data_IF_872212909154
#
_entry.id   IF_872212909154
#
_cell.length_a   1.000
_cell.length_b   1.000
_cell.length_c   1.000
_cell.angle_alpha   90.00
_cell.angle_beta   90.00
_cell.angle_gamma   90.00
#
_symmetry.space_group_name_H-M   'P 1'
#
loop_
_entity.id
_entity.type
_entity.pdbx_description
1 polymer ?
#
# COMPACT_ATOMS: atom_id res chain seq x y z
N UNK A 1 -15.95 -30.20 -20.36
CA UNK A 1 -17.85 -29.78 -19.97
C UNK A 1 -17.16 -28.30 -18.89
N UNK A 2 -17.05 -27.05 -19.40
CA UNK A 2 -17.58 -26.51 -18.25
C UNK A 2 -18.92 -26.37 -17.66
N UNK A 3 -18.32 -26.75 -16.28
CA UNK A 3 -19.13 -26.64 -15.38
C UNK A 3 -19.71 -25.53 -15.34
N UNK A 4 -20.99 -25.04 -15.71
CA UNK A 4 -21.33 -23.67 -15.36
C UNK A 4 -21.66 -23.21 -13.94
N UNK A 5 -20.64 -23.16 -13.07
CA UNK A 5 -20.38 -22.71 -11.78
C UNK A 5 -22.02 -22.19 -10.64
N UNK A 6 -22.70 -21.20 -11.62
CA UNK A 6 -23.60 -20.88 -11.14
C UNK A 6 -24.83 -21.84 -10.76
N UNK A 7 -24.55 -22.72 -11.29
CA UNK A 7 -25.82 -23.91 -10.88
C UNK A 7 -26.06 -24.20 -9.75
N UNK A 8 -24.75 -24.43 -8.98
CA UNK A 8 -24.23 -25.07 -7.56
C UNK A 8 -24.64 -23.85 -6.26
N UNK A 9 -25.37 -22.83 -6.44
CA UNK A 9 -25.45 -21.98 -5.33
C UNK A 9 -27.44 -22.04 -5.06
N UNK A 10 -27.41 -22.16 -4.40
CA UNK A 10 -28.72 -22.83 -3.68
C UNK A 10 -29.45 -20.66 -3.75
N UNK A 11 -30.71 -20.87 -4.37
CA UNK A 11 -31.30 -20.14 -4.99
C UNK A 11 -32.10 -18.58 -3.91
N UNK A 12 -32.32 -18.93 -2.41
CA UNK A 12 -32.89 -18.08 -1.52
C UNK A 12 -32.01 -16.92 -1.02
N UNK A 13 -30.45 -17.22 -1.22
CA UNK A 13 -29.62 -16.06 -1.01
C UNK A 13 -28.99 -14.92 -1.77
N UNK A 14 -28.80 -15.63 -3.30
CA UNK A 14 -28.55 -15.43 -4.36
C UNK A 14 -29.42 -13.42 -4.79
N UNK A 15 -31.28 -13.89 -4.50
CA UNK A 15 -31.65 -12.12 -4.69
C UNK A 15 -31.07 -11.42 -4.12
N UNK A 16 -30.06 -11.07 -3.39
CA UNK A 16 -29.64 -10.37 -2.72
C UNK A 16 -28.30 -10.13 -2.71
N UNK A 17 -27.48 -10.62 -3.91
CA UNK A 17 -26.12 -10.14 -4.24
C UNK A 17 -25.53 -10.47 -5.55
N UNK A 18 -25.20 -9.28 -6.47
CA UNK A 18 -25.32 -9.31 -7.72
C UNK A 18 -23.42 -9.19 -7.75
N UNK A 19 -23.02 -10.70 -8.64
CA UNK A 19 -21.35 -10.64 -9.02
C UNK A 19 -20.78 -9.79 -9.82
N UNK A 20 -20.01 -9.08 -9.66
CA UNK A 20 -19.58 -7.76 -10.50
C UNK A 20 -18.20 -8.24 -11.04
N UNK A 21 -17.13 -9.16 -10.72
CA UNK A 21 -16.35 -9.52 -11.27
C UNK A 21 -14.89 -10.75 -10.57
N UNK A 22 -14.20 -11.20 -11.09
CA UNK A 22 -13.93 -12.01 -10.25
C UNK A 22 -12.36 -11.68 -9.54
N UNK A 23 -11.97 -11.91 -8.04
CA UNK A 23 -11.46 -11.55 -7.26
C UNK A 23 -9.94 -11.75 -7.74
N UNK A 24 -9.10 -10.87 -8.31
CA UNK A 24 -7.82 -11.21 -8.42
C UNK A 24 -6.69 -12.06 -7.67
N UNK A 25 -7.05 -12.64 -6.52
CA UNK A 25 -6.27 -13.41 -5.70
C UNK A 25 -6.80 -15.01 -5.94
N UNK A 26 -8.01 -14.78 -5.42
CA UNK A 26 -8.48 -15.86 -5.86
C UNK A 26 -9.27 -17.08 -7.12
N UNK A 27 -9.81 -15.71 -7.71
CA UNK A 27 -10.51 -16.41 -8.70
C UNK A 27 -12.08 -16.06 -8.50
N UNK A 28 -12.41 -16.64 -7.28
CA UNK A 28 -13.53 -16.49 -6.56
C UNK A 28 -14.57 -15.44 -7.31
N UNK A 29 -15.75 -15.34 -6.57
CA UNK A 29 -16.49 -13.87 -7.13
C UNK A 29 -16.68 -13.18 -6.05
N UNK A 30 -16.75 -11.66 -6.62
CA UNK A 30 -16.75 -10.88 -6.06
C UNK A 30 -17.84 -10.13 -5.88
N UNK A 31 -18.84 -9.88 -5.05
CA UNK A 31 -20.61 -9.73 -4.77
C UNK A 31 -20.56 -8.48 -4.33
N UNK A 32 -21.74 -7.83 -4.85
CA UNK A 32 -22.28 -6.13 -4.81
C UNK A 32 -23.58 -6.67 -4.25
N UNK A 33 -24.37 -5.98 -2.99
CA UNK A 33 -25.27 -5.96 -2.65
C UNK A 33 -26.56 -5.25 -3.25
N UNK A 34 -27.85 -5.75 -3.71
CA UNK A 34 -28.53 -5.60 -4.43
C UNK A 34 -29.70 -4.20 -4.00
N UNK A 35 -29.84 -4.61 -2.36
CA UNK A 35 -30.26 -3.13 -1.82
C UNK A 35 -29.36 -3.07 -0.66
N UNK A 36 -28.74 -1.29 -0.34
CA UNK A 36 -28.11 -0.93 0.49
C UNK A 36 -28.19 -1.17 2.09
N UNK A 37 -29.45 -2.02 2.24
CA UNK A 37 -28.74 -1.60 4.44
C UNK A 37 -28.78 -2.54 4.73
N UNK A 38 -27.81 -3.85 3.93
CA UNK A 38 -27.67 -5.30 4.73
C UNK A 38 -26.24 -5.83 3.59
N UNK A 39 -25.27 -5.59 4.05
CA UNK A 39 -23.59 -5.83 3.45
C UNK A 39 -23.07 -6.93 4.80
N UNK A 40 -24.08 -8.34 4.58
CA UNK A 40 -23.41 -9.42 5.38
C UNK A 40 -21.61 -9.81 4.78
N UNK A 41 -20.43 -9.33 5.52
CA UNK A 41 -19.52 -9.90 5.31
C UNK A 41 -19.29 -11.38 5.06
N UNK A 42 -20.26 -12.26 5.78
CA UNK A 42 -20.61 -13.36 5.81
C UNK A 42 -20.35 -14.29 4.89
N UNK A 43 -21.50 -13.52 3.36
CA UNK A 43 -21.91 -13.93 2.31
C UNK A 43 -20.15 -14.08 1.04
N UNK A 44 -19.78 -12.82 1.17
CA UNK A 44 -18.47 -13.37 0.77
C UNK A 44 -17.17 -14.31 0.55
N UNK A 45 -17.52 -14.42 1.82
CA UNK A 45 -16.88 -15.38 2.62
C UNK A 45 -16.67 -16.96 2.70
N UNK A 46 -18.56 -17.53 2.60
CA UNK A 46 -19.36 -18.29 2.62
C UNK A 46 -19.01 -19.21 0.77
N UNK A 47 -18.80 -18.21 -0.34
CA UNK A 47 -18.91 -18.22 -1.54
C UNK A 47 -17.51 -18.62 -2.03
N UNK A 48 -16.26 -17.69 -0.88
CA UNK A 48 -15.14 -18.01 -1.31
C UNK A 48 -14.97 -19.53 -0.63
N UNK A 49 -15.36 -19.81 0.57
CA UNK A 49 -14.57 -21.00 0.92
C UNK A 49 -15.30 -22.31 0.28
N UNK A 50 -16.41 -21.99 -0.17
CA UNK A 50 -16.87 -23.23 -0.91
C UNK A 50 -16.83 -23.46 -1.80
N UNK A 51 -15.67 -22.06 -2.24
CA UNK A 51 -14.97 -22.40 -4.21
C UNK A 51 -13.49 -22.82 -4.03
N UNK A 52 -12.84 -22.31 -2.54
CA UNK A 52 -11.18 -23.09 -2.86
C UNK A 52 -11.53 -24.92 -2.40
N UNK A 53 -13.14 -25.28 -1.99
CA UNK A 53 -13.11 -26.42 -1.82
C UNK A 53 -13.32 -27.59 -2.98
N UNK A 54 -13.46 -26.74 -3.86
CA UNK A 54 -14.24 -27.07 -5.01
C UNK A 54 -13.38 -27.33 -6.40
N UNK A 55 -12.08 -26.86 -6.43
CA UNK A 55 -10.72 -26.70 -6.86
C UNK A 55 -9.62 -27.79 -6.43
N UNK A 56 -9.32 -28.83 -7.51
CA UNK A 56 -9.29 -30.31 -7.33
C UNK A 56 -7.29 -30.19 -6.57
N UNK A 57 -7.01 -31.00 -5.92
CA UNK A 57 -5.53 -31.45 -5.61
C UNK A 57 -5.07 -30.72 -4.68
N UNK A 58 -4.76 -30.08 -3.61
CA UNK A 58 -3.82 -30.66 -2.46
C UNK A 58 -4.35 -31.37 -1.28
N UNK A 59 -4.40 -32.27 -1.02
CA UNK A 59 -4.47 -33.18 0.12
C UNK A 59 -2.82 -33.59 0.96
N UNK A 60 -2.60 -33.58 2.49
CA UNK A 60 -3.69 -33.98 3.35
C UNK A 60 -3.33 -33.28 4.88
N UNK A 61 -4.58 -33.15 5.46
CA UNK A 61 -4.21 -32.90 6.55
C UNK A 61 -4.87 -31.87 7.80
N UNK A 62 -6.03 -32.02 8.15
CA UNK A 62 -6.37 -31.94 9.43
C UNK A 62 -7.67 -30.83 9.65
N UNK A 63 -9.20 -31.54 9.51
CA UNK A 63 -9.89 -31.38 10.73
C UNK A 63 -11.05 -29.89 10.54
N UNK A 64 -12.43 -30.39 10.61
CA UNK A 64 -13.26 -29.92 10.35
C UNK A 64 -13.79 -29.47 11.96
N UNK A 65 -12.97 -28.32 12.33
CA UNK A 65 -13.24 -27.83 13.88
C UNK A 65 -12.29 -25.98 13.71
N UNK A 66 -13.49 -25.22 13.61
CA UNK A 66 -13.78 -24.06 13.47
C UNK A 66 -14.54 -23.03 12.87
N UNK A 67 -16.05 -23.49 12.76
CA UNK A 67 -16.85 -22.43 12.29
C UNK A 67 -18.08 -21.60 12.80
N UNK A 68 -17.52 -21.93 14.35
CA UNK A 68 -18.44 -21.01 14.88
C UNK A 68 -17.37 -19.87 15.79
N UNK A 69 -16.43 -19.68 15.39
CA UNK A 69 -15.70 -17.94 16.16
C UNK A 69 -15.30 -17.31 15.33
N UNK A 70 -16.34 -17.10 13.95
CA UNK A 70 -16.10 -15.90 13.39
C UNK A 70 -17.24 -14.91 13.10
N UNK A 71 -18.19 -15.19 13.94
CA UNK A 71 -19.80 -14.32 14.00
C UNK A 71 -19.61 -13.01 14.89
N UNK A 72 -18.41 -12.55 15.36
CA UNK A 72 -18.44 -11.63 16.17
C UNK A 72 -16.99 -10.67 15.98
N UNK A 73 -16.46 -9.61 14.91
CA UNK A 73 -16.44 -8.35 14.68
C UNK A 73 -16.83 -7.86 13.45
N UNK A 74 -17.92 -6.88 13.66
CA UNK A 74 -18.03 -5.38 12.73
C UNK A 74 -18.75 -4.80 13.44
N UNK A 75 -18.22 -3.77 14.21
CA UNK A 75 -18.80 -2.29 14.63
C UNK A 75 -17.75 -1.41 13.92
N UNK A 76 -17.34 -1.70 12.75
CA UNK A 76 -16.74 -0.56 12.15
C UNK A 76 -16.96 -0.49 10.72
N UNK A 77 -17.96 0.13 10.02
CA UNK A 77 -18.46 0.17 8.89
C UNK A 77 -17.37 0.84 7.88
N UNK A 78 -16.39 0.42 7.86
CA UNK A 78 -15.51 0.48 6.46
C UNK A 78 -15.40 -0.03 5.00
N UNK A 79 -16.14 0.08 4.06
CA UNK A 79 -15.97 -0.63 2.76
C UNK A 79 -14.29 -0.57 2.49
N UNK A 80 -13.84 -2.22 1.88
CA UNK A 80 -12.90 -2.45 1.72
C UNK A 80 -12.60 -1.06 0.36
N UNK A 81 -11.72 -0.56 0.32
CA UNK A 81 -11.40 0.05 -0.90
C UNK A 81 -11.20 -0.88 -2.36
N UNK A 82 -11.84 -0.59 -3.20
CA UNK A 82 -12.29 -1.01 -4.72
C UNK A 82 -12.92 -3.01 -4.32
N UNK A 83 -13.43 -3.31 -3.75
CA UNK A 83 -14.42 -4.04 -3.31
C UNK A 83 -14.81 -4.46 -4.67
N UNK A 84 -14.70 -4.56 -5.80
CA UNK A 84 -14.72 -5.09 -7.17
C UNK A 84 -13.90 -5.62 -7.38
N UNK A 85 -12.61 -5.56 -7.09
CA UNK A 85 -11.43 -6.46 -7.18
C UNK A 85 -10.52 -7.12 -6.69
N UNK A 86 -10.49 -7.69 -5.14
CA UNK A 86 -10.28 -8.25 -3.95
C UNK A 86 -11.37 -8.27 -3.32
N UNK A 87 -11.87 -9.56 -3.14
CA UNK A 87 -12.71 -10.04 -2.35
C UNK A 87 -12.92 -9.55 -1.10
N UNK A 88 -13.63 -10.01 -0.04
CA UNK A 88 -13.79 -9.54 1.17
C UNK A 88 -12.76 -10.67 2.18
N UNK A 89 -12.74 -11.99 1.63
CA UNK A 89 -11.97 -13.32 2.46
C UNK A 89 -10.11 -12.47 2.16
N UNK A 90 -9.96 -12.58 0.67
CA UNK A 90 -8.48 -12.11 0.50
C UNK A 90 -7.99 -10.79 0.86
N UNK A 91 -8.90 -9.96 0.83
CA UNK A 91 -8.32 -8.53 1.59
C UNK A 91 -8.55 -8.76 3.34
N UNK A 92 -9.00 -9.46 3.56
CA UNK A 92 -8.78 -10.00 5.18
C UNK A 92 -7.43 -10.40 5.35
N UNK A 93 -6.97 -10.99 4.59
CA UNK A 93 -5.73 -11.81 4.34
C UNK A 93 -4.58 -10.40 3.68
N UNK A 94 -4.40 -9.73 3.10
CA UNK A 94 -3.40 -8.36 2.99
C UNK A 94 -2.66 -8.66 4.04
N UNK A 95 -1.46 -8.25 4.06
CA UNK A 95 -0.84 -7.77 5.07
C UNK A 95 -0.40 -6.49 4.92
N UNK A 96 -1.49 -5.87 5.14
CA UNK A 96 -1.56 -4.14 6.29
C UNK A 96 -0.95 -4.06 7.07
N UNK A 97 -0.59 -3.45 6.86
CA UNK A 97 0.52 -2.47 8.26
C UNK A 97 0.15 -1.92 9.10
N UNK A 98 -0.64 -2.55 10.51
CA UNK A 98 -1.47 -1.69 11.44
C UNK A 98 -0.63 -1.19 12.68
N UNK A 99 0.44 -1.63 13.19
CA UNK A 99 1.02 -1.03 14.57
C UNK A 99 2.91 -0.97 14.04
N UNK A 100 3.19 0.26 13.74
CA UNK A 100 4.43 0.49 13.45
C UNK A 100 4.86 1.85 13.62
N UNK A 101 6.54 2.30 13.50
CA UNK A 101 6.77 3.17 14.16
C UNK A 101 5.88 4.25 13.21
N UNK A 102 5.81 5.63 14.09
CA UNK A 102 5.30 7.03 13.33
C UNK A 102 6.21 7.17 12.33
N UNK A 103 7.60 7.15 12.52
CA UNK A 103 8.54 7.98 11.49
C UNK A 103 8.85 7.11 10.14
N UNK A 104 9.49 5.96 10.74
CA UNK A 104 10.04 5.05 9.26
C UNK A 104 8.93 3.78 9.60
N UNK A 105 7.77 3.90 9.77
CA UNK A 105 6.85 2.63 9.23
C UNK A 105 7.57 1.23 9.48
N UNK A 106 8.32 1.10 10.73
CA UNK A 106 8.71 -0.10 10.72
C UNK A 106 7.85 -1.16 11.85
N UNK A 107 7.62 -2.44 11.89
CA UNK A 107 6.71 -2.73 12.64
C UNK A 107 7.49 -2.71 13.90
N UNK A 108 6.70 -2.59 15.29
CA UNK A 108 7.23 -2.37 16.88
C UNK A 108 6.43 -3.37 17.30
N UNK A 109 7.63 -4.22 18.34
CA UNK A 109 6.66 -5.31 19.33
C UNK A 109 6.80 -4.54 20.42
N UNK A 110 5.77 -4.37 21.39
CA UNK A 110 5.66 -4.23 22.54
C UNK A 110 4.02 -3.68 22.73
N UNK A 111 3.75 -5.00 24.05
CA UNK A 111 2.20 -4.38 24.46
C UNK A 111 1.78 -3.04 24.73
N UNK A 112 0.88 -2.56 23.92
CA UNK A 112 0.26 -0.93 24.13
C UNK A 112 -0.40 -0.68 25.33
N UNK A 113 0.05 0.73 25.39
CA UNK A 113 -0.48 1.56 26.24
C UNK A 113 -1.33 2.80 25.31
N UNK A 114 -2.70 2.57 25.57
CA UNK A 114 -3.18 3.56 24.47
C UNK A 114 -2.83 5.24 24.68
N UNK A 115 -2.77 5.89 23.21
CA UNK A 115 -2.77 6.92 23.07
C UNK A 115 -0.92 7.46 22.87
N UNK A 116 -0.03 6.42 22.46
CA UNK A 116 1.47 7.05 22.18
C UNK A 116 1.54 6.64 20.68
N UNK A 117 2.41 8.14 19.90
CA UNK A 117 2.63 7.48 18.41
C UNK A 117 4.12 6.74 18.67
N UNK A 118 4.21 5.86 18.66
CA UNK A 118 5.13 4.66 18.72
C UNK A 118 6.59 5.13 17.74
N UNK A 119 7.37 5.27 18.23
CA UNK A 119 8.86 5.61 17.63
C UNK A 119 10.01 4.60 17.86
N UNK A 120 10.24 3.74 16.56
CA UNK A 120 11.07 2.72 16.98
C UNK A 120 13.09 2.90 17.68
N UNK A 121 13.00 2.64 18.13
CA UNK A 121 15.08 2.58 18.75
C UNK A 121 15.54 2.93 17.47
N UNK A 122 16.08 2.84 16.36
CA UNK A 122 16.58 3.63 15.69
C UNK A 122 16.09 4.81 15.24
N UNK A 123 15.06 5.15 15.14
CA UNK A 123 14.49 6.44 15.17
C UNK A 123 14.42 7.41 16.07
N UNK A 124 14.36 6.67 17.04
CA UNK A 124 15.16 7.30 18.71
C UNK A 124 16.54 7.98 18.40
N UNK A 125 17.40 7.14 17.88
CA UNK A 125 18.66 7.28 18.21
C UNK A 125 19.28 7.97 16.44
N UNK A 126 18.37 7.15 15.42
CA UNK A 126 18.79 8.56 14.32
C UNK A 126 17.65 9.08 13.40
N UNK A 127 17.14 10.04 14.16
CA UNK A 127 15.67 10.60 13.49
C UNK A 127 16.48 10.94 11.79
N UNK A 128 15.86 10.32 11.33
CA UNK A 128 16.08 10.56 9.66
C UNK A 128 15.26 12.14 9.51
N UNK A 129 15.25 13.15 8.35
CA UNK A 129 15.03 14.09 8.04
C UNK A 129 13.46 14.77 7.68
N UNK A 130 12.52 13.14 7.20
CA UNK A 130 11.47 13.37 7.42
C UNK A 130 10.56 12.89 8.85
N UNK A 131 9.48 13.09 8.86
CA UNK A 131 8.68 13.38 10.29
C UNK A 131 7.37 12.13 10.30
N UNK A 132 7.18 11.70 9.76
CA UNK A 132 5.96 10.81 9.54
C UNK A 132 6.21 9.92 8.10
N UNK A 133 6.14 8.54 8.34
CA UNK A 133 5.87 7.44 7.09
C UNK A 133 4.25 7.36 7.40
N UNK A 134 3.45 7.48 6.11
CA UNK A 134 2.64 6.41 6.11
C UNK A 134 2.12 5.46 4.46
N UNK A 135 1.93 4.57 5.25
CA UNK A 135 1.92 2.96 4.08
C UNK A 135 0.61 1.82 4.49
N UNK A 136 0.39 1.62 2.96
CA UNK A 136 -0.72 0.69 3.41
C UNK A 136 -0.19 -0.51 4.10
N UNK A 137 1.10 -0.98 3.35
CA UNK A 137 1.11 -2.79 3.46
C UNK A 137 2.67 -3.31 3.89
N UNK A 138 3.05 -4.37 4.81
CA UNK A 138 4.11 -4.55 4.55
C UNK A 138 4.88 -5.19 3.18
N UNK A 139 6.05 -5.17 2.74
CA UNK A 139 6.88 -5.39 1.23
C UNK A 139 6.73 -7.33 1.10
N UNK A 140 5.58 -7.88 1.45
CA UNK A 140 5.35 -9.15 1.22
C UNK A 140 4.63 -9.79 0.45
N UNK A 141 4.69 -11.32 -0.20
CA UNK A 141 3.49 -11.62 -1.19
C UNK A 141 1.90 -11.49 -0.39
N UNK A 142 0.78 -11.15 -1.14
CA UNK A 142 1.10 -10.61 -2.68
C UNK A 142 1.15 -9.32 -2.92
N UNK A 143 1.83 -8.84 -2.07
CA UNK A 143 1.41 -7.27 -2.30
C UNK A 143 3.34 -6.59 -3.22
N UNK A 144 4.43 -7.45 -2.60
CA UNK A 144 5.22 -7.71 -3.64
C UNK A 144 5.31 -8.39 -5.00
N UNK A 145 4.15 -9.27 -5.38
CA UNK A 145 4.03 -9.73 -6.58
C UNK A 145 3.44 -8.77 -7.28
N UNK A 146 1.99 -8.07 -6.68
CA UNK A 146 1.88 -6.63 -7.30
C UNK A 146 2.65 -5.81 -7.61
N UNK A 147 3.19 -5.53 -6.62
CA UNK A 147 4.16 -4.38 -6.89
C UNK A 147 5.69 -4.48 -8.13
N UNK A 148 5.44 -5.85 -8.27
CA UNK A 148 6.89 -6.50 -9.34
C UNK A 148 6.04 -6.31 -10.61
N UNK A 149 4.87 -7.23 -10.39
CA UNK A 149 4.24 -7.14 -11.90
C UNK A 149 3.92 -5.07 -12.18
N UNK A 150 3.77 -4.77 -11.41
CA UNK A 150 3.64 -3.35 -11.84
C UNK A 150 4.78 -3.23 -12.55
N UNK A 151 6.16 -3.32 -11.66
CA UNK A 151 7.52 -2.52 -12.15
C UNK A 151 7.69 -3.53 -13.36
N UNK A 152 7.26 -3.91 -14.06
CA UNK A 152 7.90 -5.28 -15.97
C UNK A 152 6.65 -5.80 -16.40
N UNK A 153 5.33 -5.59 -16.15
CA UNK A 153 4.23 -6.00 -16.91
C UNK A 153 3.06 -4.99 -17.19
N UNK A 154 3.83 -3.69 -17.15
CA UNK A 154 2.58 -2.79 -17.17
C UNK A 154 1.35 -2.74 -16.77
N UNK A 155 0.81 -3.43 -15.81
CA UNK A 155 -0.46 -3.61 -15.23
C UNK A 155 -1.11 -2.62 -14.39
N UNK A 156 -1.23 -0.82 -14.85
CA UNK A 156 -1.59 0.06 -14.10
C UNK A 156 -2.48 -0.64 -13.32
N UNK A 157 -3.90 -1.04 -13.84
CA UNK A 157 -4.92 -1.04 -12.76
C UNK A 157 -4.92 -1.20 -11.46
N UNK A 158 -3.88 -2.44 -11.67
CA UNK A 158 -3.46 -2.62 -10.04
C UNK A 158 -2.51 -1.56 -9.18
N UNK A 159 -2.28 -0.16 -9.98
CA UNK A 159 -1.78 0.80 -9.22
C UNK A 159 -2.88 1.50 -8.97
N UNK A 160 -3.86 1.40 -9.08
CA UNK A 160 -5.18 2.51 -8.64
C UNK A 160 -4.88 1.50 -7.54
N UNK A 161 -5.99 0.14 -7.16
CA UNK A 161 -5.85 -0.47 -6.22
C UNK A 161 -5.32 -0.28 -4.95
N UNK A 162 -3.94 -0.70 -5.18
CA UNK A 162 -3.01 -0.55 -4.30
C UNK A 162 -2.83 1.18 -3.64
N UNK A 163 -3.00 2.30 -4.64
CA UNK A 163 -3.15 3.53 -4.15
C UNK A 163 -4.61 3.78 -3.46
N UNK A 164 -5.67 3.21 -3.59
CA UNK A 164 -6.72 3.47 -2.79
C UNK A 164 -6.72 3.05 -1.85
N UNK A 165 -5.60 1.98 -0.86
CA UNK A 165 -5.71 1.38 0.50
C UNK A 165 -4.44 2.23 0.90
N UNK A 166 -3.32 3.15 0.19
CA UNK A 166 -3.19 3.84 1.03
C UNK A 166 -3.54 5.63 0.79
N UNK A 167 -4.47 5.90 0.03
CA UNK A 167 -5.34 6.74 0.20
C UNK A 167 -6.12 6.90 1.33
N UNK A 168 -6.84 5.55 1.90
CA UNK A 168 -7.36 5.33 3.30
C UNK A 168 -6.71 5.30 4.41
N UNK A 169 -5.35 5.47 4.36
CA UNK A 169 -4.04 5.34 5.37
C UNK A 169 -3.74 6.98 5.81
N UNK A 170 -4.18 7.41 4.36
CA UNK A 170 -3.78 8.77 4.45
C UNK A 170 -5.04 9.76 5.12
N UNK A 171 -6.07 9.48 4.84
CA UNK A 171 -6.96 9.84 5.76
C UNK A 171 -7.16 9.52 6.76
N UNK A 172 -7.18 8.41 7.15
CA UNK A 172 -7.13 7.93 8.78
C UNK A 172 -6.08 9.01 9.75
N UNK A 173 -4.93 8.96 8.66
CA UNK A 173 -3.46 9.81 9.65
C UNK A 173 -3.32 11.44 9.78
N UNK A 174 -4.36 12.04 9.00
CA UNK A 174 -4.28 13.58 8.71
C UNK A 174 -6.29 14.03 8.51
N UNK A 175 -6.44 15.25 9.26
CA UNK A 175 -7.38 16.07 8.86
C UNK A 175 -7.23 16.57 7.96
N UNK A 176 -8.09 16.81 6.74
CA UNK A 176 -8.02 17.97 5.49
C UNK A 176 -7.31 18.96 5.39
N UNK A 177 -7.57 20.08 6.48
CA UNK A 177 -6.60 20.87 7.01
C UNK A 177 -5.26 21.07 7.14
N UNK A 178 -4.79 19.69 7.73
CA UNK A 178 -3.37 19.35 7.96
C UNK A 178 -2.69 18.53 6.69
N UNK A 179 -3.32 18.52 5.68
CA UNK A 179 -2.89 17.81 4.48
C UNK A 179 -0.72 18.92 4.19
N UNK A 180 -0.35 18.31 3.17
CA UNK A 180 0.81 18.47 2.76
C UNK A 180 0.28 19.26 1.88
N UNK A 181 0.89 20.51 1.69
CA UNK A 181 0.80 21.82 0.94
C UNK A 181 1.29 21.47 -0.78
N UNK A 182 2.21 20.20 -1.09
CA UNK A 182 2.44 19.51 -2.20
C UNK A 182 3.15 18.20 -1.88
N UNK A 183 2.86 17.21 -3.20
CA UNK A 183 3.20 16.09 -3.17
C UNK A 183 4.65 15.91 -4.03
N UNK A 184 5.32 15.43 -3.78
CA UNK A 184 6.67 15.31 -4.41
C UNK A 184 7.06 13.54 -4.59
N UNK A 185 6.79 13.08 -6.04
CA UNK A 185 7.33 11.82 -6.39
C UNK A 185 8.27 11.29 -6.57
N UNK A 186 8.98 10.56 -5.45
CA UNK A 186 10.18 9.91 -5.45
C UNK A 186 10.90 10.06 -7.15
N UNK A 187 11.92 10.78 -7.62
CA UNK A 187 12.51 10.41 -9.25
C UNK A 187 13.14 9.10 -9.33
N UNK A 188 12.83 8.51 -10.88
CA UNK A 188 13.52 7.92 -11.23
C UNK A 188 14.76 8.26 -12.18
N UNK A 189 15.97 7.83 -11.89
CA UNK A 189 17.03 8.20 -12.52
C UNK A 189 16.43 7.86 -14.70
N UNK A 190 16.84 8.91 -15.32
CA UNK A 190 16.44 8.83 -16.82
C UNK A 190 16.85 7.40 -17.27
N UNK A 191 17.75 7.05 -16.93
CA UNK A 191 18.18 6.18 -17.66
C UNK A 191 16.85 4.36 -17.49
N UNK A 192 16.35 4.53 -16.11
CA UNK A 192 15.32 3.72 -15.50
C UNK A 192 14.34 3.92 -16.10
N UNK A 193 13.94 5.15 -16.17
CA UNK A 193 12.46 5.94 -16.87
C UNK A 193 12.39 5.75 -18.28
N UNK A 194 13.53 5.40 -19.06
CA UNK A 194 13.45 5.23 -20.38
C UNK A 194 13.53 3.49 -20.59
N UNK A 195 14.06 2.83 -19.75
CA UNK A 195 13.73 1.33 -19.65
C UNK A 195 12.40 0.97 -19.39
N UNK A 196 12.00 1.56 -18.42
CA UNK A 196 10.83 1.38 -17.67
C UNK A 196 9.22 2.30 -18.38
N UNK A 197 9.78 3.11 -19.42
CA UNK A 197 8.77 3.57 -19.74
C UNK A 197 7.97 4.49 -18.64
N UNK A 198 7.76 4.60 -17.71
CA UNK A 198 7.00 5.44 -16.77
C UNK A 198 7.66 5.23 -15.41
N UNK A 199 6.98 6.35 -13.96
CA UNK A 199 7.60 6.49 -12.82
C UNK A 199 5.98 5.76 -11.59
N UNK A 200 6.33 5.22 -11.07
CA UNK A 200 5.26 4.76 -10.00
C UNK A 200 4.98 5.20 -9.18
N UNK A 201 5.81 5.69 -8.48
CA UNK A 201 5.49 6.97 -7.94
C UNK A 201 5.00 8.12 -8.02
N UNK A 202 4.98 8.55 -9.31
CA UNK A 202 4.16 9.23 -10.05
C UNK A 202 2.93 9.33 -10.54
N UNK A 203 2.57 8.05 -11.16
CA UNK A 203 1.32 7.20 -10.89
C UNK A 203 0.49 7.23 -9.74
N UNK A 204 1.30 6.83 -8.68
CA UNK A 204 0.54 7.02 -7.34
C UNK A 204 0.34 8.58 -6.60
N UNK A 205 1.11 9.46 -6.94
CA UNK A 205 1.45 10.81 -6.29
C UNK A 205 0.15 11.62 -7.65
N UNK A 206 0.30 11.37 -8.95
CA UNK A 206 -1.15 11.64 -9.68
C UNK A 206 -1.95 11.22 -9.06
N UNK A 207 -2.70 10.42 -9.09
CA UNK A 207 -4.00 9.43 -8.17
C UNK A 207 -4.03 10.02 -6.64
N UNK A 208 -3.22 10.07 -6.19
CA UNK A 208 -3.62 11.37 -4.65
C UNK A 208 -3.27 12.37 -4.86
N UNK A 209 -2.25 13.50 -5.47
CA UNK A 209 -2.95 14.78 -5.72
C UNK A 209 -4.16 14.95 -6.55
N UNK A 210 -5.05 14.23 -7.22
CA UNK A 210 -5.88 14.03 -7.72
C UNK A 210 -7.11 13.83 -6.19
N UNK A 211 -6.93 13.00 -5.76
CA UNK A 211 -8.14 12.43 -4.56
C UNK A 211 -7.65 13.45 -3.40
N UNK A 212 -7.00 14.23 -2.81
CA UNK A 212 -7.02 15.14 -2.28
C UNK A 212 -6.80 16.64 -2.29
N UNK A 213 -6.91 16.60 -3.82
CA UNK A 213 -6.49 18.14 -4.40
C UNK A 213 -5.16 18.97 -4.10
N UNK A 214 -4.38 18.22 -3.89
CA UNK A 214 -3.12 18.76 -3.32
C UNK A 214 -2.06 18.64 -5.18
N UNK A 215 -1.71 19.88 -4.92
CA UNK A 215 -0.58 20.07 -6.07
C UNK A 215 0.77 19.06 -5.93
N UNK A 216 0.92 18.59 -7.62
CA UNK A 216 1.81 17.76 -7.63
C UNK A 216 3.19 18.08 -8.11
N UNK A 217 4.00 18.21 -7.41
CA UNK A 217 5.22 19.19 -7.62
C UNK A 217 6.18 18.58 -8.62
N UNK A 218 5.58 17.78 -10.14
CA UNK A 218 6.64 17.04 -10.87
C UNK A 218 8.04 17.53 -11.56
N UNK A 219 8.20 18.68 -11.04
CA UNK A 219 9.15 19.61 -12.02
C UNK A 219 10.41 20.15 -10.64
N UNK A 220 9.44 19.91 -9.30
CA UNK A 220 10.74 20.51 -8.05
C UNK A 220 12.00 19.50 -7.89
N UNK A 221 11.86 18.46 -8.33
CA UNK A 221 13.38 17.52 -7.71
C UNK A 221 13.36 16.85 -9.00
N UNK A 222 14.57 17.23 -9.18
CA UNK A 222 15.49 16.08 -10.11
C UNK A 222 16.28 15.14 -9.97
N UNK A 223 16.60 13.87 -10.34
CA UNK A 223 17.82 13.22 -9.96
C UNK A 223 18.97 13.05 -10.80
N UNK A 224 19.82 12.88 -10.76
CA UNK A 224 21.00 13.74 -11.76
C UNK A 224 22.03 12.53 -11.97
N UNK A 225 21.49 11.67 -10.84
CA UNK A 225 22.64 10.54 -10.52
C UNK A 225 22.16 9.41 -11.03
N UNK A 226 22.91 8.12 -11.51
CA UNK A 226 22.64 7.07 -11.84
C UNK A 226 23.07 6.19 -10.70
N UNK A 227 22.58 6.31 -9.68
CA UNK A 227 23.01 5.59 -8.92
C UNK A 227 22.62 3.72 -9.02
N UNK A 228 23.36 2.68 -9.92
CA UNK A 228 23.74 1.43 -9.95
C UNK A 228 22.50 0.63 -9.01
N UNK A 229 21.60 0.54 -8.75
CA UNK A 229 21.23 -0.74 -8.02
C UNK A 229 22.14 -2.06 -8.05
N UNK A 230 23.15 -2.09 -7.66
CA UNK A 230 24.16 -2.44 -7.47
C UNK A 230 23.38 -3.92 -6.36
N UNK A 231 22.60 -4.67 -6.76
CA UNK A 231 22.12 -5.82 -5.86
C UNK A 231 22.88 -6.20 -5.06
N UNK A 232 24.04 -6.45 -5.09
CA UNK A 232 25.41 -6.48 -3.81
C UNK A 232 25.88 -5.96 -2.54
N UNK A 233 25.53 -4.68 -3.20
CA UNK A 233 26.25 -3.22 -1.83
C UNK A 233 25.38 -2.99 -0.72
N UNK A 234 26.13 -3.24 0.23
CA UNK A 234 25.05 -3.41 1.21
C UNK A 234 25.09 -1.73 2.23
N UNK A 235 23.93 -2.02 2.86
CA UNK A 235 22.79 -0.68 2.91
C UNK A 235 24.14 0.78 3.09
N UNK A 236 25.21 0.41 3.72
CA UNK A 236 26.05 1.60 3.73
C UNK A 236 26.76 2.11 2.24
N UNK A 237 26.91 1.74 1.46
CA UNK A 237 27.08 1.96 0.18
C UNK A 237 26.17 2.70 -0.81
N UNK A 238 24.73 1.76 -0.31
CA UNK A 238 23.68 2.50 -1.07
C UNK A 238 23.24 4.03 0.04
N UNK A 239 23.36 4.09 1.02
CA UNK A 239 23.51 5.53 1.42
C UNK A 239 24.58 6.71 0.70
N UNK A 240 26.07 6.24 0.86
CA UNK A 240 26.81 6.75 0.06
C UNK A 240 26.87 7.17 -1.44
N UNK A 241 25.85 6.09 -2.05
CA UNK A 241 25.30 6.15 -3.13
C UNK A 241 24.01 7.18 -3.53
N UNK A 242 23.43 7.34 -3.06
CA UNK A 242 22.28 8.24 -2.62
C UNK A 242 22.54 10.15 -2.34
N UNK A 243 23.82 9.79 -1.63
CA UNK A 243 24.46 11.81 -1.16
C UNK A 243 24.09 12.55 -2.64
N UNK A 244 23.12 13.58 -2.75
CA UNK A 244 23.67 14.48 -3.58
C UNK A 244 22.84 14.10 -4.55
N UNK A 245 22.06 13.07 -4.63
CA UNK A 245 21.63 12.69 -5.92
C UNK A 245 20.39 12.85 -6.46
N UNK A 246 19.71 13.78 -5.62
CA UNK A 246 18.50 14.53 -6.06
C UNK A 246 19.02 16.19 -6.12
N UNK A 247 18.13 17.05 -6.91
CA UNK A 247 18.97 18.46 -6.72
C UNK A 247 16.70 19.14 -6.81
N UNK A 248 16.91 20.06 -5.99
CA UNK A 248 15.74 20.42 -5.69
C UNK A 248 15.93 22.33 -6.68
N UNK A 249 15.15 22.26 -7.48
CA UNK A 249 15.08 23.36 -8.48
C UNK A 249 14.15 24.52 -8.26
N UNK A 250 13.93 25.03 -7.13
CA UNK A 250 12.97 25.72 -6.38
C UNK A 250 12.89 25.78 -5.12
N UNK A 251 12.25 26.49 -4.83
CA UNK A 251 11.86 26.91 -3.24
C UNK A 251 10.61 25.91 -2.69
N UNK A 252 10.71 24.76 -1.72
CA UNK A 252 9.72 24.00 -1.88
C UNK A 252 8.44 24.67 -0.88
N UNK A 253 7.08 24.22 -1.01
CA UNK A 253 6.26 24.50 0.33
C UNK A 253 6.76 24.17 1.96
N UNK A 254 6.11 25.18 2.44
CA UNK A 254 6.45 24.79 4.11
C UNK A 254 6.62 23.01 4.26
N UNK A 255 5.32 22.49 3.78
CA UNK A 255 5.13 21.13 3.79
C UNK A 255 4.51 20.29 2.99
N UNK A 256 5.76 19.26 2.56
CA UNK A 256 5.92 18.20 0.93
C UNK A 256 5.28 16.95 1.96
N UNK A 257 4.66 16.39 1.14
CA UNK A 257 4.96 14.66 1.12
C UNK A 257 5.81 14.41 -0.22
N UNK A 258 6.59 13.11 0.02
CA UNK A 258 7.68 12.47 -0.68
C UNK A 258 6.38 10.78 -0.49
N UNK A 259 6.20 10.54 -2.00
CA UNK A 259 5.48 9.44 -2.52
C UNK A 259 6.68 8.74 -3.06
N UNK A 260 6.51 7.19 -3.02
CA UNK A 260 7.49 6.02 -3.37
C UNK A 260 6.55 5.00 -3.44
N UNK A 261 7.10 4.48 -4.17
CA UNK A 261 6.16 2.65 -4.58
C UNK A 261 6.33 1.53 -3.24
N UNK A 262 7.85 1.78 -2.76
CA UNK A 262 8.51 0.86 -1.79
C UNK A 262 9.20 1.25 -0.77
N UNK A 263 9.38 1.81 0.09
CA UNK A 263 10.18 2.04 1.24
C UNK A 263 11.06 1.01 2.26
N UNK A 264 12.16 0.87 1.57
CA UNK A 264 13.09 -0.23 2.52
C UNK A 264 13.99 0.23 3.57
N UNK A 265 14.93 1.10 3.36
CA UNK A 265 16.18 1.45 4.42
C UNK A 265 15.81 3.48 5.04
N UNK A 266 14.69 3.84 4.22
CA UNK A 266 14.27 4.91 4.19
C UNK A 266 15.11 6.16 3.48
N UNK A 267 16.44 5.28 3.13
CA UNK A 267 17.76 6.26 2.79
C UNK A 267 17.04 6.99 1.39
N UNK A 268 16.60 6.56 -0.05
CA UNK A 268 16.26 7.41 -0.58
C UNK A 268 15.21 8.52 0.20
N UNK A 269 13.95 8.25 0.86
CA UNK A 269 13.40 9.26 1.72
C UNK A 269 14.06 10.57 2.31
N UNK A 270 14.79 9.76 2.76
CA UNK A 270 15.80 10.47 3.71
C UNK A 270 16.62 11.69 3.39
N UNK A 271 17.27 11.11 1.97
CA UNK A 271 18.17 12.01 1.14
C UNK A 271 17.19 12.94 0.77
N UNK A 272 16.09 12.93 0.00
CA UNK A 272 15.29 13.71 -0.59
C UNK A 272 15.12 14.49 0.16
N UNK A 273 14.20 13.98 1.53
CA UNK A 273 13.79 15.36 2.62
C UNK A 273 15.18 16.17 3.29
N UNK A 274 16.38 15.77 3.21
CA UNK A 274 17.17 16.09 3.15
C UNK A 274 17.36 17.59 2.65
N UNK A 275 17.45 17.05 1.05
CA UNK A 275 17.36 18.22 0.04
C UNK A 275 16.17 19.26 0.15
N UNK A 276 14.98 19.15 0.43
CA UNK A 276 14.02 19.84 0.32
C UNK A 276 14.05 20.59 1.89
N UNK A 277 14.50 20.15 2.72
CA UNK A 277 14.43 20.92 4.40
C UNK A 277 15.92 21.82 3.84
N UNK A 278 16.85 21.77 3.27
CA UNK A 278 18.35 22.63 3.14
C UNK A 278 17.03 23.81 2.17
N UNK A 279 16.20 23.26 1.40
CA UNK A 279 15.67 23.96 0.55
C UNK A 279 14.84 25.40 1.05
N UNK A 280 14.21 24.97 2.16
CA UNK A 280 13.09 25.54 2.79
C UNK A 280 11.85 25.19 3.42
N UNK A 281 12.11 23.65 3.07
CA UNK A 281 10.66 23.04 3.57
C UNK A 281 11.15 22.89 5.05
N UNK A 282 10.12 22.80 6.25
CA UNK A 282 9.76 22.90 7.14
C UNK A 282 9.50 21.37 7.89
N UNK A 283 8.72 20.62 6.89
CA UNK A 283 7.88 19.54 7.57
C UNK A 283 8.29 18.49 5.84
N UNK A 284 8.63 17.50 5.94
CA UNK A 284 9.03 16.45 4.80
C UNK A 284 7.79 14.81 5.83
N UNK A 285 6.63 14.72 5.12
CA UNK A 285 6.47 13.70 5.33
C UNK A 285 6.54 12.77 4.24
N UNK A 286 6.17 11.45 4.59
CA UNK A 286 6.54 9.94 3.62
C UNK A 286 5.10 9.61 2.94
N UNK A 287 4.56 9.17 1.97
CA UNK A 287 3.56 8.26 1.68
C UNK A 287 3.97 7.23 0.46
N UNK A 288 4.43 5.71 1.07
CA UNK A 288 4.69 4.94 0.56
C UNK A 288 3.78 3.74 0.17
N UNK A 289 3.22 2.77 -0.80
CA UNK A 289 2.44 1.45 -0.66
C UNK A 289 3.10 0.47 0.07
N UNK A 290 4.55 0.06 -0.01
CA UNK A 290 4.42 -0.41 1.25
C UNK A 290 6.12 -0.50 2.12
N UNK A 291 6.24 -1.01 2.74
CA UNK A 291 7.30 -1.03 3.64
C UNK A 291 7.91 -2.48 3.43
N UNK A 292 9.11 -2.03 3.14
CA UNK A 292 9.97 -3.77 3.56
C UNK A 292 10.95 -3.52 4.52
N UNK A 293 10.95 -4.55 5.24
CA UNK A 293 12.05 -5.17 6.59
C UNK A 293 11.86 -6.36 6.54
N UNK A 294 13.68 -6.46 6.88
CA UNK A 294 13.95 -8.33 6.85
C UNK A 294 13.71 -8.22 8.53
N UNK A 295 13.04 -9.15 8.95
CA UNK A 295 13.00 -10.57 9.81
C UNK A 295 14.08 -10.60 9.80
N UNK A 296 15.36 -10.10 11.05
CA UNK A 296 16.30 -10.86 11.80
C UNK A 296 15.76 -11.86 12.79
#
# INVERSE_FOLDING_TARGET
MKVNIWSLFNLKIISKFIPVSDCLLCRGPVVQAVNSDYWSNECSDIACSVFNRLDLNLAPGGGLDRLEAAAKISDNKIQPPNSRLICHYCHQRLPLLRQSCRVCAMPVTGVLTDNQEQVCGQCLRHSPMFKKTITAFHYEPPISDFITSMKFNGIYYLSSLLTDYLEQQIRLSYQPENFPQGLVAVPLHPKKLRKRGFNQAQLIAKTLAKSFSIPLLSHLVKRNRDTQAQTSLDALKRQQNLRGAFNVISKPPNFVAVVDDVMTTGTTANELATQLIKQGAERVDVWCIARAYTNN
#
